data_IF_262873377300
#
_entry.id   IF_262873377300
#
_cell.length_a   1.000
_cell.length_b   1.000
_cell.length_c   1.000
_cell.angle_alpha   90.00
_cell.angle_beta   90.00
_cell.angle_gamma   90.00
#
_symmetry.space_group_name_H-M   'P 1'
#
loop_
_entity.id
_entity.type
_entity.pdbx_description
1 polymer ?
#
# COMPACT_ATOMS: atom_id res chain seq x y z
N UNK A 1 -26.18 -41.83 38.99
CA UNK A 1 -25.71 -42.38 39.97
C UNK A 1 -25.14 -41.00 40.67
N UNK A 2 -25.24 -40.88 42.04
CA UNK A 2 -25.20 -39.59 42.99
C UNK A 2 -24.02 -40.81 43.93
N UNK A 3 -23.39 -39.68 44.24
CA UNK A 3 -22.31 -40.02 45.33
C UNK A 3 -21.72 -38.53 45.87
N UNK A 4 -22.26 -38.18 47.33
CA UNK A 4 -21.48 -37.18 47.96
C UNK A 4 -20.29 -37.60 48.39
N UNK A 5 -19.15 -36.68 48.65
CA UNK A 5 -18.82 -36.34 50.47
C UNK A 5 -17.55 -35.34 50.55
N UNK A 6 -17.95 -34.27 51.14
CA UNK A 6 -17.71 -33.88 52.29
C UNK A 6 -16.67 -32.95 52.30
N UNK A 7 -16.40 -31.54 52.88
CA UNK A 7 -15.38 -30.83 53.29
C UNK A 7 -14.82 -30.52 54.45
N UNK A 8 -13.50 -31.08 54.64
CA UNK A 8 -12.65 -30.43 56.44
C UNK A 8 -11.57 -30.09 56.04
N UNK A 9 -10.82 -29.39 57.14
CA UNK A 9 -9.82 -28.49 56.67
C UNK A 9 -8.45 -28.75 57.23
N UNK A 10 -7.47 -27.75 57.03
CA UNK A 10 -6.55 -28.34 57.52
C UNK A 10 -5.33 -27.02 56.94
N UNK A 11 -4.94 -26.30 57.90
CA UNK A 11 -4.03 -25.78 59.00
C UNK A 11 -3.02 -25.47 58.11
N UNK A 12 -2.13 -24.10 58.52
CA UNK A 12 -1.24 -22.96 57.93
C UNK A 12 -0.11 -24.13 58.04
N UNK A 13 0.76 -24.08 56.88
CA UNK A 13 2.49 -24.58 57.31
C UNK A 13 3.62 -22.91 56.44
N UNK A 14 3.95 -22.46 57.83
CA UNK A 14 5.43 -21.39 57.39
C UNK A 14 6.41 -22.29 57.15
N UNK A 15 6.71 -22.05 55.58
CA UNK A 15 8.31 -22.02 54.81
C UNK A 15 8.39 -22.97 53.90
N UNK A 16 9.17 -21.94 52.77
CA UNK A 16 9.90 -22.38 52.14
C UNK A 16 9.52 -23.45 50.58
N UNK A 17 8.53 -22.44 49.95
CA UNK A 17 9.23 -23.08 48.17
C UNK A 17 9.35 -21.52 47.38
N UNK A 18 10.17 -20.92 47.21
CA UNK A 18 10.36 -19.79 46.13
C UNK A 18 9.34 -20.57 44.81
N UNK A 19 8.36 -21.01 44.37
CA UNK A 19 8.06 -20.81 43.31
C UNK A 19 8.42 -19.37 42.66
N UNK A 20 9.08 -19.49 41.72
CA UNK A 20 9.52 -18.77 40.48
C UNK A 20 7.90 -19.33 39.64
N UNK A 21 6.89 -18.36 39.87
CA UNK A 21 5.83 -18.38 38.79
C UNK A 21 5.87 -17.29 37.74
N UNK A 22 7.22 -18.40 36.80
CA UNK A 22 7.28 -17.56 35.64
C UNK A 22 6.18 -17.26 35.11
N UNK A 23 5.50 -16.03 34.96
CA UNK A 23 4.01 -15.59 34.98
C UNK A 23 4.67 -15.86 33.26
N UNK A 24 3.38 -16.47 32.50
CA UNK A 24 3.83 -16.56 31.18
C UNK A 24 3.33 -15.79 29.98
N UNK A 25 4.69 -15.66 29.51
CA UNK A 25 4.80 -14.59 28.64
C UNK A 25 3.93 -14.57 27.22
N UNK A 26 2.43 -13.47 27.78
CA UNK A 26 1.25 -13.84 27.26
C UNK A 26 1.03 -13.14 26.24
N UNK A 27 1.30 -14.25 24.56
CA UNK A 27 1.16 -13.43 23.55
C UNK A 27 -0.50 -13.90 23.00
N UNK A 28 -0.96 -13.05 22.53
CA UNK A 28 -2.19 -13.24 22.54
C UNK A 28 -2.52 -12.21 21.02
N UNK A 29 -3.20 -13.43 20.20
CA UNK A 29 -3.57 -13.46 18.84
C UNK A 29 -4.94 -12.68 18.52
N UNK A 30 -5.43 -11.61 17.86
CA UNK A 30 -6.94 -11.17 17.44
C UNK A 30 -7.08 -11.57 16.03
N UNK A 31 -8.02 -11.68 15.03
CA UNK A 31 -8.60 -11.37 14.10
C UNK A 31 -9.12 -9.76 13.95
N UNK A 32 -8.75 -8.80 13.00
CA UNK A 32 -9.06 -7.15 13.03
C UNK A 32 -9.41 -7.62 11.28
N UNK A 33 -10.43 -6.24 10.80
CA UNK A 33 -10.41 -6.50 9.81
C UNK A 33 -9.37 -5.73 8.64
N UNK A 34 -8.37 -5.51 9.30
CA UNK A 34 -6.91 -4.96 8.66
C UNK A 34 -6.04 -6.11 8.65
N UNK A 35 -6.30 -7.56 9.08
CA UNK A 35 -5.30 -8.57 9.19
C UNK A 35 -5.74 -9.28 10.99
N UNK A 36 -4.05 -9.43 11.51
CA UNK A 36 -3.53 -9.77 12.72
C UNK A 36 -3.36 -9.16 13.74
N UNK A 37 -4.06 -8.89 14.84
CA UNK A 37 -3.80 -8.13 15.64
C UNK A 37 -3.29 -8.84 17.05
N UNK A 38 -1.28 -8.72 17.41
CA UNK A 38 -0.91 -9.54 18.22
C UNK A 38 -0.38 -8.34 19.39
N UNK A 39 -1.26 -8.71 20.65
CA UNK A 39 -0.86 -8.52 21.79
C UNK A 39 0.00 -9.03 22.72
N UNK A 40 1.41 -8.25 22.60
CA UNK A 40 2.27 -8.65 23.48
C UNK A 40 2.31 -7.94 25.17
N UNK A 41 2.54 -9.30 25.83
CA UNK A 41 2.13 -9.15 27.57
C UNK A 41 3.31 -8.38 27.89
N UNK A 42 3.14 -8.71 29.29
CA UNK A 42 4.80 -8.47 30.07
C UNK A 42 5.84 -9.23 29.89
N UNK A 43 7.29 -8.92 30.60
CA UNK A 43 8.16 -9.21 30.44
C UNK A 43 9.38 -9.13 29.71
N UNK A 44 10.33 -9.73 29.61
CA UNK A 44 11.70 -8.94 28.56
C UNK A 44 11.67 -9.12 27.24
N UNK A 45 11.67 -8.35 26.32
CA UNK A 45 11.53 -8.56 24.81
C UNK A 45 12.08 -9.02 23.78
N UNK A 46 12.79 -9.80 24.41
CA UNK A 46 13.79 -11.35 24.07
C UNK A 46 12.86 -12.62 24.15
N UNK A 47 12.79 -12.87 25.29
CA UNK A 47 11.64 -13.81 25.82
C UNK A 47 10.81 -13.82 25.26
N UNK A 48 9.69 -12.66 24.98
CA UNK A 48 8.31 -12.37 24.28
C UNK A 48 8.75 -12.59 22.83
N UNK A 49 9.35 -11.65 22.36
CA UNK A 49 9.93 -12.21 20.98
C UNK A 49 10.25 -13.60 20.09
N UNK A 50 10.91 -14.19 21.66
CA UNK A 50 10.75 -15.49 21.15
C UNK A 50 9.74 -16.17 21.30
N UNK A 51 8.86 -16.22 22.29
CA UNK A 51 7.39 -17.09 22.01
C UNK A 51 6.28 -16.90 21.24
N UNK A 52 6.47 -15.06 20.63
CA UNK A 52 5.75 -14.52 19.69
C UNK A 52 6.27 -15.78 18.41
N UNK A 53 7.88 -15.93 18.14
CA UNK A 53 8.17 -16.48 16.94
C UNK A 53 8.03 -18.29 17.08
N UNK A 54 7.88 -18.09 17.89
CA UNK A 54 7.60 -20.30 18.35
C UNK A 54 6.03 -20.45 17.54
N UNK A 55 4.98 -19.50 18.68
CA UNK A 55 3.77 -19.60 18.08
C UNK A 55 3.60 -18.93 16.23
N UNK A 56 3.69 -18.11 15.59
CA UNK A 56 3.97 -18.21 14.34
C UNK A 56 4.63 -19.21 13.57
N UNK A 57 5.61 -19.75 14.55
CA UNK A 57 6.01 -21.39 13.41
C UNK A 57 4.95 -22.50 13.71
N UNK A 58 4.49 -22.40 14.75
CA UNK A 58 3.27 -23.70 15.26
C UNK A 58 2.70 -23.19 14.39
N UNK A 59 2.04 -22.33 13.60
CA UNK A 59 0.62 -22.14 13.28
C UNK A 59 1.00 -21.28 11.88
N UNK A 60 2.39 -21.75 10.88
CA UNK A 60 2.75 -21.09 9.78
C UNK A 60 2.10 -20.66 8.78
N UNK A 61 0.90 -21.80 8.37
CA UNK A 61 -0.13 -21.50 7.67
C UNK A 61 -1.24 -20.74 7.55
N UNK A 62 -1.49 -20.38 9.30
CA UNK A 62 -2.66 -19.26 9.52
C UNK A 62 -1.56 -17.52 9.15
N UNK A 63 -0.01 -17.74 9.42
CA UNK A 63 0.34 -16.57 9.02
C UNK A 63 0.81 -15.82 7.70
N UNK A 64 0.71 -16.91 6.64
CA UNK A 64 1.44 -17.07 5.54
C UNK A 64 0.69 -15.84 4.40
N UNK A 65 1.24 -14.57 4.30
CA UNK A 65 0.48 -13.89 3.82
C UNK A 65 -0.38 -12.79 4.54
N UNK A 66 -0.07 -12.97 6.18
CA UNK A 66 -0.98 -12.10 7.13
C UNK A 66 0.00 -10.94 6.62
N UNK A 67 -1.11 -10.33 7.15
CA UNK A 67 -0.99 -8.68 7.25
C UNK A 67 -0.98 -8.51 8.83
N UNK A 68 -0.03 -7.99 9.55
CA UNK A 68 0.18 -8.31 10.86
C UNK A 68 0.40 -6.97 11.41
N UNK A 69 -0.67 -6.39 13.26
CA UNK A 69 -0.28 -5.19 13.93
C UNK A 69 0.16 -5.86 15.00
N UNK A 70 1.07 -5.36 15.69
CA UNK A 70 1.36 -5.46 17.28
C UNK A 70 1.39 -4.55 18.03
N UNK A 71 0.87 -5.20 19.14
CA UNK A 71 0.31 -3.95 20.23
C UNK A 71 1.57 -4.38 21.50
N UNK A 72 2.46 -3.21 21.74
CA UNK A 72 3.90 -3.70 22.83
C UNK A 72 3.82 -2.78 23.96
N UNK A 73 2.85 -2.58 24.75
CA UNK A 73 2.31 -1.81 25.80
C UNK A 73 3.16 -0.41 25.63
N UNK A 74 3.55 -0.18 26.92
CA UNK A 74 4.83 1.37 27.20
C UNK A 74 6.15 0.10 26.92
N UNK A 75 6.22 -0.56 26.46
CA UNK A 75 7.67 -1.26 25.61
C UNK A 75 8.67 -0.18 24.79
N UNK A 76 9.63 0.46 25.71
CA UNK A 76 10.78 0.89 24.83
C UNK A 76 11.19 -0.15 23.80
N UNK A 77 11.34 0.34 22.84
CA UNK A 77 11.81 -0.69 21.07
C UNK A 77 12.14 0.86 20.35
N UNK A 78 13.48 -0.41 20.15
CA UNK A 78 14.25 1.03 19.46
C UNK A 78 14.43 0.07 17.71
N UNK A 79 14.90 1.00 16.94
CA UNK A 79 14.67 1.01 15.37
C UNK A 79 15.48 -0.68 15.48
N UNK A 80 16.11 -1.05 15.95
CA UNK A 80 17.53 -2.08 15.19
C UNK A 80 16.48 -3.28 15.96
N UNK A 81 15.98 -3.34 17.17
CA UNK A 81 15.25 -4.31 17.86
C UNK A 81 13.56 -4.39 16.92
N UNK A 82 12.75 -3.35 16.56
CA UNK A 82 11.71 -3.47 15.45
C UNK A 82 12.16 -4.18 13.81
N UNK A 83 13.19 -3.03 13.00
CA UNK A 83 13.96 -3.78 12.28
C UNK A 83 14.32 -5.05 12.01
N UNK A 84 14.74 -5.85 12.78
CA UNK A 84 15.08 -7.60 13.15
C UNK A 84 13.78 -8.36 13.32
N UNK A 85 12.65 -7.84 13.54
CA UNK A 85 11.87 -8.25 13.75
C UNK A 85 10.86 -7.96 12.50
N UNK A 86 10.61 -7.04 12.30
CA UNK A 86 9.72 -6.70 10.94
C UNK A 86 10.58 -7.61 9.56
N UNK A 87 11.85 -8.05 9.55
CA UNK A 87 12.52 -8.76 9.18
C UNK A 87 11.99 -10.18 9.33
N UNK A 88 12.66 -10.73 10.17
CA UNK A 88 12.21 -11.84 10.21
C UNK A 88 10.70 -12.53 10.05
N UNK A 89 9.84 -11.55 10.26
CA UNK A 89 8.16 -11.48 9.77
C UNK A 89 8.38 -11.89 7.94
N UNK A 90 8.90 -10.95 7.97
CA UNK A 90 8.79 -10.96 6.08
C UNK A 90 9.62 -11.74 5.92
N UNK A 91 10.52 -12.52 5.67
CA UNK A 91 10.77 -13.94 5.54
C UNK A 91 10.18 -14.96 5.99
N UNK A 92 9.42 -15.18 6.58
CA UNK A 92 8.03 -16.12 6.58
C UNK A 92 6.41 -15.29 5.85
N UNK A 93 6.64 -13.94 5.09
CA UNK A 93 5.58 -13.70 4.75
C UNK A 93 5.03 -13.07 5.46
N UNK A 94 5.02 -12.37 6.25
CA UNK A 94 4.25 -11.44 6.75
C UNK A 94 5.07 -10.35 7.07
N UNK A 95 3.55 -9.29 6.84
CA UNK A 95 3.84 -8.04 6.92
C UNK A 95 3.58 -7.93 8.34
N UNK A 96 4.59 -6.89 8.91
CA UNK A 96 3.93 -6.15 9.60
C UNK A 96 4.15 -4.53 9.17
N UNK A 97 2.92 -4.13 9.68
CA UNK A 97 2.13 -2.90 9.38
C UNK A 97 2.26 -1.91 10.27
N UNK A 98 2.03 -1.86 11.03
CA UNK A 98 1.65 -1.23 12.63
C UNK A 98 2.21 -2.09 13.53
N UNK A 99 3.03 -0.95 14.66
CA UNK A 99 3.13 -1.13 16.16
C UNK A 99 2.49 -0.36 16.93
N UNK A 100 1.11 -0.41 17.64
CA UNK A 100 0.60 0.03 18.96
C UNK A 100 2.18 -0.01 20.01
N UNK A 101 1.89 1.50 20.85
CA UNK A 101 2.58 1.49 21.69
C UNK A 101 2.26 2.99 22.53
N UNK A 102 2.41 2.91 24.13
CA UNK A 102 1.91 3.83 25.14
C UNK A 102 3.07 4.79 25.18
N UNK A 103 4.78 4.30 24.34
CA UNK A 103 6.03 4.93 24.96
C UNK A 103 5.86 5.28 23.50
N UNK A 104 6.13 6.70 23.91
CA UNK A 104 6.76 7.73 22.87
C UNK A 104 7.34 7.57 21.75
N UNK A 105 8.87 6.77 22.66
CA UNK A 105 10.24 6.21 21.73
C UNK A 105 10.06 5.48 20.77
N UNK A 106 9.08 4.20 21.31
CA UNK A 106 8.63 3.09 20.40
C UNK A 106 7.95 3.57 19.43
N UNK A 107 6.91 4.56 19.33
CA UNK A 107 5.87 5.31 18.50
C UNK A 107 6.62 5.80 17.13
N UNK A 108 7.64 6.80 17.76
CA UNK A 108 8.82 7.55 16.80
C UNK A 108 9.29 6.66 16.17
N UNK A 109 10.07 5.51 16.72
CA UNK A 109 10.70 4.73 16.06
C UNK A 109 9.86 3.85 15.05
N UNK A 110 8.85 3.38 15.22
CA UNK A 110 7.57 2.76 14.35
C UNK A 110 7.47 3.82 13.28
N UNK A 111 7.13 5.18 13.33
CA UNK A 111 7.17 5.83 12.46
C UNK A 111 8.45 5.55 11.50
N UNK A 112 9.55 6.13 12.23
CA UNK A 112 10.86 5.96 10.88
C UNK A 112 10.73 5.38 10.22
N UNK A 113 10.58 3.63 10.85
CA UNK A 113 10.38 2.35 10.07
C UNK A 113 9.20 2.56 8.82
N UNK A 114 8.68 3.54 8.94
CA UNK A 114 7.48 3.52 8.32
C UNK A 114 6.07 2.69 8.55
N UNK A 115 6.04 2.24 9.95
CA UNK A 115 4.92 1.54 10.27
C UNK A 115 4.10 2.05 10.94
N UNK A 116 2.82 2.18 11.40
CA UNK A 116 1.64 2.71 12.00
C UNK A 116 1.96 2.92 13.24
N UNK A 117 1.20 3.87 13.94
CA UNK A 117 0.77 3.61 15.48
C UNK A 117 -0.24 3.75 15.81
N UNK A 118 -1.36 3.27 15.02
CA UNK A 118 -2.53 2.99 15.20
C UNK A 118 -3.38 2.12 14.56
N UNK A 119 -4.34 1.44 15.33
CA UNK A 119 -4.59 0.13 14.18
C UNK A 119 -6.27 0.71 13.68
N UNK A 120 -6.61 1.84 14.08
CA UNK A 120 -7.72 2.23 13.15
C UNK A 120 -6.87 3.74 12.32
N UNK A 121 -6.25 2.87 11.28
CA UNK A 121 -5.74 3.72 10.39
C UNK A 121 -7.33 3.96 9.07
N UNK A 122 -8.40 5.53 9.22
CA UNK A 122 -8.40 5.67 7.75
C UNK A 122 -7.63 4.75 6.91
N UNK A 123 -7.59 3.79 6.37
CA UNK A 123 -6.39 3.60 5.33
C UNK A 123 -7.14 4.79 4.61
N UNK A 124 -5.40 5.64 4.33
CA UNK A 124 -5.47 6.50 3.79
C UNK A 124 -5.65 5.56 2.25
N UNK A 125 -7.16 5.25 1.53
CA UNK A 125 -7.63 6.09 0.57
C UNK A 125 -6.72 7.00 0.82
N UNK A 126 -5.54 7.35 -0.31
CA UNK A 126 -6.23 8.19 -1.40
C UNK A 126 -7.25 8.10 -2.02
N UNK A 127 -8.53 9.01 -1.33
CA UNK A 127 -9.11 9.83 -1.74
C UNK A 127 -8.19 10.28 -2.60
N UNK A 128 -7.75 9.51 -3.74
CA UNK A 128 -7.52 10.34 -5.19
C UNK A 128 -9.08 10.88 -5.20
N UNK A 129 -9.21 11.93 -4.82
CA UNK A 129 -10.07 13.01 -4.85
C UNK A 129 -9.84 13.16 -6.35
N UNK A 130 -10.86 12.39 -7.20
CA UNK A 130 -10.71 12.44 -8.58
C UNK A 130 -10.61 13.81 -8.70
N UNK A 131 -9.24 14.41 -9.28
CA UNK A 131 -9.41 15.10 -9.63
C UNK A 131 -10.46 14.97 -10.65
N UNK A 132 -11.20 16.24 -11.11
CA UNK A 132 -12.21 15.89 -11.88
C UNK A 132 -11.61 16.64 -13.39
N UNK A 133 -10.71 15.19 -14.18
CA UNK A 133 -9.83 15.57 -14.99
C UNK A 133 -11.12 14.92 -16.19
N UNK A 134 -11.81 14.52 -16.66
CA UNK A 134 -13.03 14.89 -17.36
C UNK A 134 -12.80 16.08 -17.72
N UNK A 135 -11.60 16.67 -18.82
CA UNK A 135 -12.25 17.45 -19.50
C UNK A 135 -13.22 17.23 -20.37
N UNK A 136 -13.96 17.94 -20.75
CA UNK A 136 -14.62 17.76 -21.86
C UNK A 136 -13.97 18.50 -23.16
N UNK A 137 -13.24 17.45 -23.93
CA UNK A 137 -12.50 17.59 -25.11
C UNK A 137 -13.20 18.13 -26.20
N UNK A 138 -11.96 18.98 -27.04
CA UNK A 138 -12.56 19.64 -28.02
C UNK A 138 -12.33 18.51 -29.02
N UNK A 139 -13.30 18.77 -30.18
CA UNK A 139 -13.32 17.95 -31.14
C UNK A 139 -12.06 18.10 -32.12
N UNK A 140 -11.86 16.28 -32.87
CA UNK A 140 -10.89 16.27 -33.01
C UNK A 140 -11.24 15.11 -33.96
N UNK A 141 -10.09 14.64 -34.99
CA UNK A 141 -10.16 13.03 -36.02
C UNK A 141 -8.90 13.00 -35.80
N UNK A 142 -8.90 11.65 -35.49
CA UNK A 142 -7.79 10.63 -35.54
C UNK A 142 -7.55 9.63 -36.52
N UNK A 143 -6.36 9.62 -37.04
CA UNK A 143 -6.00 9.29 -38.41
C UNK A 143 -4.67 8.08 -37.91
N UNK A 144 -5.26 6.25 -38.64
CA UNK A 144 -4.01 5.96 -38.18
C UNK A 144 -3.89 5.00 -38.93
N UNK A 145 -3.50 5.92 -39.66
CA UNK A 145 -2.49 5.48 -41.15
C UNK A 145 -1.62 6.37 -41.93
N UNK A 146 -0.18 5.77 -42.58
CA UNK A 146 0.38 7.05 -43.44
C UNK A 146 -0.28 7.24 -44.40
N UNK A 147 -0.92 8.43 -44.78
CA UNK A 147 -0.70 9.54 -45.65
C UNK A 147 0.39 9.71 -46.89
N UNK A 148 -0.15 9.61 -47.83
CA UNK A 148 0.71 9.38 -49.28
C UNK A 148 -0.21 10.17 -50.66
N UNK A 149 1.00 11.15 -51.48
CA UNK A 149 0.47 11.84 -52.64
C UNK A 149 -1.09 11.51 -52.87
N UNK A 150 -1.75 12.72 -52.77
CA UNK A 150 -2.94 12.77 -53.87
C UNK A 150 -4.14 12.55 -52.13
N UNK A 151 -4.03 12.46 -50.75
CA UNK A 151 -4.57 12.12 -49.25
C UNK A 151 -4.23 14.00 -49.22
N UNK A 152 -6.06 14.49 -49.48
CA UNK A 152 -6.09 15.30 -48.61
C UNK A 152 -7.85 15.20 -47.07
N UNK A 153 -7.55 15.53 -46.13
CA UNK A 153 -8.28 15.63 -45.14
C UNK A 153 -8.67 17.04 -44.51
N UNK A 154 -9.86 16.99 -43.93
CA UNK A 154 -10.18 18.42 -43.84
C UNK A 154 -10.93 18.46 -42.08
N UNK A 155 -10.50 18.97 -41.53
CA UNK A 155 -11.48 19.04 -40.43
C UNK A 155 -11.29 20.14 -39.18
N UNK A 156 -12.70 20.91 -39.11
CA UNK A 156 -12.91 21.97 -38.41
C UNK A 156 -11.81 21.73 -36.59
N UNK A 157 -12.10 20.81 -36.60
CA UNK A 157 -10.99 20.33 -35.01
C UNK A 157 -9.93 19.95 -35.26
N UNK A 158 -9.63 19.47 -34.17
CA UNK A 158 -7.71 18.97 -33.89
C UNK A 158 -7.62 17.97 -34.88
N UNK A 159 -6.35 17.53 -35.59
CA UNK A 159 -6.20 16.57 -36.41
C UNK A 159 -4.85 15.80 -35.46
N UNK A 160 -4.94 14.37 -35.39
CA UNK A 160 -3.86 13.42 -35.26
C UNK A 160 -3.67 12.32 -35.81
N UNK A 161 -2.47 12.06 -36.32
CA UNK A 161 -2.12 11.17 -37.49
C UNK A 161 -1.23 9.98 -36.30
N UNK A 162 -1.42 9.32 -36.33
CA UNK A 162 -0.47 7.85 -36.35
C UNK A 162 0.23 7.08 -37.33
N UNK A 163 1.08 8.07 -37.92
CA UNK A 163 2.06 7.64 -39.16
C UNK A 163 2.39 8.81 -39.84
N UNK A 164 3.52 8.05 -40.91
CA UNK A 164 3.77 9.25 -41.79
C UNK A 164 2.89 10.31 -42.57
N UNK A 165 3.07 11.61 -42.84
CA UNK A 165 2.69 12.05 -44.11
C UNK A 165 3.56 12.22 -45.45
N UNK A 166 3.59 11.45 -46.19
CA UNK A 166 4.24 11.77 -47.29
C UNK A 166 4.29 12.88 -48.08
N UNK A 167 5.20 13.04 -49.17
CA UNK A 167 5.44 14.71 -49.71
C UNK A 167 3.77 14.13 -50.78
N UNK A 168 3.03 15.07 -51.18
CA UNK A 168 1.90 15.23 -51.94
C UNK A 168 0.01 14.93 -51.03
N UNK A 169 0.46 14.62 -49.66
CA UNK A 169 -0.78 15.18 -48.89
C UNK A 169 -0.92 15.83 -48.47
N UNK A 170 -2.42 16.16 -48.02
CA UNK A 170 -2.61 17.85 -47.83
C UNK A 170 -3.13 17.13 -46.23
N UNK A 171 -3.10 18.08 -45.57
CA UNK A 171 -3.69 18.59 -44.02
C UNK A 171 -4.41 19.58 -43.39
N UNK A 172 -5.60 20.34 -43.79
CA UNK A 172 -6.00 21.23 -43.20
C UNK A 172 -7.18 20.80 -42.03
N UNK A 173 -6.38 21.64 -40.24
CA UNK A 173 -7.12 21.44 -39.23
C UNK A 173 -8.03 23.11 -38.84
N UNK A 174 -9.15 23.33 -38.38
CA UNK A 174 -9.24 24.59 -37.86
C UNK A 174 -8.61 24.48 -36.31
N UNK A 175 -8.06 23.47 -35.88
CA UNK A 175 -7.42 23.47 -34.63
C UNK A 175 -6.08 22.92 -34.50
N UNK A 176 -5.38 22.28 -33.64
CA UNK A 176 -4.25 21.71 -33.83
C UNK A 176 -3.91 20.62 -34.63
N UNK A 177 -2.81 20.22 -35.32
CA UNK A 177 -2.24 19.04 -35.80
C UNK A 177 -1.30 18.25 -35.14
N UNK A 178 -1.48 16.92 -34.74
CA UNK A 178 -0.17 16.31 -34.41
C UNK A 178 0.12 15.18 -35.22
N UNK A 179 1.14 15.01 -35.85
CA UNK A 179 1.56 13.89 -36.35
C UNK A 179 2.97 13.38 -35.76
N UNK A 180 2.18 11.59 -35.16
CA UNK A 180 3.38 10.60 -34.88
C UNK A 180 4.16 10.11 -35.89
N UNK A 181 4.73 10.82 -36.79
CA UNK A 181 5.51 10.22 -37.36
C UNK A 181 5.86 11.16 -38.57
N UNK A 182 7.00 10.89 -39.74
CA UNK A 182 7.39 11.40 -40.43
C UNK A 182 6.38 12.34 -41.16
N UNK A 183 6.87 13.76 -41.31
CA UNK A 183 5.92 14.94 -41.42
C UNK A 183 6.83 15.89 -42.96
N UNK A 184 6.16 15.25 -44.39
CA UNK A 184 7.04 15.57 -45.36
C UNK A 184 5.95 16.30 -46.67
N UNK A 185 4.82 15.81 -45.95
CA UNK A 185 3.23 16.39 -47.03
C UNK A 185 3.07 18.16 -46.96
N UNK A 186 2.26 18.91 -46.88
CA UNK A 186 1.70 20.01 -46.51
C UNK A 186 0.63 19.92 -45.30
N UNK A 187 0.97 20.80 -44.45
CA UNK A 187 0.04 21.01 -43.10
C UNK A 187 -0.42 22.85 -43.14
N UNK A 188 -1.73 22.87 -42.85
CA UNK A 188 -2.32 24.03 -42.37
C UNK A 188 -3.06 23.41 -40.83
N UNK A 189 -2.47 24.23 -39.67
CA UNK A 189 -3.47 23.99 -38.51
C UNK A 189 -4.08 25.89 -38.35
N UNK A 190 -4.97 25.75 -37.67
CA UNK A 190 -5.51 27.03 -37.20
C UNK A 190 -6.36 27.86 -38.53
N UNK A 191 -7.22 26.89 -39.18
CA UNK A 191 -7.50 27.05 -40.44
C UNK A 191 -8.94 27.73 -41.01
N UNK A 192 -9.70 27.77 -39.64
CA UNK A 192 -10.55 28.57 -38.95
C UNK A 192 -10.15 29.76 -38.33
N UNK A 193 -8.64 30.29 -38.05
CA UNK A 193 -8.91 31.80 -37.58
C UNK A 193 -8.01 31.68 -36.01
N UNK A 194 -7.73 30.74 -36.27
CA UNK A 194 -6.90 30.22 -34.75
C UNK A 194 -5.05 30.50 -35.10
N UNK A 195 -5.27 31.88 -34.70
CA UNK A 195 -3.64 31.85 -34.73
C UNK A 195 -2.60 31.53 -33.70
N UNK A 196 -3.54 30.63 -32.73
CA UNK A 196 -2.53 30.00 -31.42
C UNK A 196 -2.50 28.19 -32.20
N UNK A 197 -2.77 27.76 -32.81
CA UNK A 197 -3.31 26.66 -33.25
C UNK A 197 -1.48 25.88 -33.83
N UNK A 198 -1.26 24.96 -33.24
CA UNK A 198 0.25 24.11 -33.71
C UNK A 198 0.37 23.07 -34.21
N UNK A 199 1.60 23.13 -34.99
CA UNK A 199 1.69 21.48 -35.64
C UNK A 199 3.11 20.59 -35.03
N UNK A 200 2.76 19.98 -34.65
CA UNK A 200 3.96 19.11 -34.28
C UNK A 200 4.17 18.00 -34.75
N UNK A 201 5.46 17.02 -34.93
CA UNK A 201 5.66 15.98 -35.76
C UNK A 201 6.84 15.34 -34.92
N UNK A 202 6.83 13.70 -35.28
CA UNK A 202 8.09 12.50 -34.50
C UNK A 202 8.73 12.41 -35.44
#
# INVERSE_FOLDING_TARGET
MTVHTVRRPMKDYPGLGYFMVVEPLTVQIKGIKDGLLVTIGEGEWSGVQGTLLANIEEKASFFQGARMAMEVGNRVLHAAELGQLRDRLSDRGIALWAVVSSSPVTEQTAQVLGLATRLSMPRPERTIRPLDTTLEGENGVFIRRTLRSGFKIMSHGHITILGDVNPGAEIIAGGNVVVWGRLRGSIVAGADGDDSAMVCAM
#
